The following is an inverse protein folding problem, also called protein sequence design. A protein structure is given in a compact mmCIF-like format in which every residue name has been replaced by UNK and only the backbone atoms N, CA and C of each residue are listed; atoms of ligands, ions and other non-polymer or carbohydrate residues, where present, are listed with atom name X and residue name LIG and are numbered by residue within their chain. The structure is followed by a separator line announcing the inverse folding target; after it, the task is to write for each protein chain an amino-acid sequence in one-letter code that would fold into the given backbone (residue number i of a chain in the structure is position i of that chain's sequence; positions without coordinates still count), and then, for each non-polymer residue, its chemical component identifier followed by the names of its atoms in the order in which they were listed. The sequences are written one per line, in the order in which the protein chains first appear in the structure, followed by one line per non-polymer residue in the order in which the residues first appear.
data_IF_920716086588
#
_entry.id   IF_920716086588
#
_cell.length_a   1.000
_cell.length_b   1.000
_cell.length_c   1.000
_cell.angle_alpha   90.00
_cell.angle_beta   90.00
_cell.angle_gamma   90.00
#
_symmetry.space_group_name_H-M   'P 1'
#
loop_
_entity.id
_entity.type
_entity.pdbx_description
1 polymer ?
#
# COMPACT_ATOMS: atom_id res chain seq x y z
N UNK A 1 34.29 -29.58 12.30
CA UNK A 1 34.44 -28.02 12.06
C UNK A 1 32.80 -27.94 11.40
N UNK A 2 31.92 -26.93 11.82
CA UNK A 2 30.91 -27.26 11.28
C UNK A 2 30.66 -25.30 10.96
N UNK A 3 30.40 -25.06 9.66
CA UNK A 3 30.11 -23.85 8.93
C UNK A 3 28.42 -23.39 9.49
N UNK A 4 28.76 -22.35 10.06
CA UNK A 4 27.39 -21.41 10.45
C UNK A 4 26.78 -20.59 9.40
N UNK A 5 26.08 -20.59 8.78
CA UNK A 5 25.25 -19.43 8.00
C UNK A 5 25.18 -17.92 8.82
N UNK A 6 25.22 -16.72 8.07
CA UNK A 6 24.75 -16.13 8.92
C UNK A 6 22.81 -15.46 8.47
N UNK A 7 22.07 -15.76 9.64
CA UNK A 7 20.66 -15.85 9.14
C UNK A 7 20.71 -14.40 9.02
N UNK A 8 19.28 -14.30 8.05
CA UNK A 8 18.59 -13.04 7.59
C UNK A 8 18.60 -11.38 8.50
N UNK A 9 18.70 -10.66 8.31
CA UNK A 9 17.98 -9.34 8.78
C UNK A 9 17.45 -9.11 8.36
N UNK A 10 16.28 -8.64 9.22
CA UNK A 10 14.90 -8.43 9.29
C UNK A 10 15.38 -6.55 9.27
N UNK A 11 14.64 -5.87 8.09
CA UNK A 11 14.50 -4.76 7.71
C UNK A 11 14.15 -3.92 9.09
N UNK A 12 15.04 -3.75 9.26
CA UNK A 12 15.39 -2.18 9.99
C UNK A 12 13.84 -1.19 9.75
N UNK A 13 12.99 -1.31 11.25
CA UNK A 13 11.82 -0.19 10.69
C UNK A 13 12.58 0.86 10.22
N UNK A 14 11.07 1.71 9.15
CA UNK A 14 11.72 2.85 8.82
C UNK A 14 11.40 3.93 10.01
N UNK A 15 11.53 5.50 10.38
CA UNK A 15 11.23 5.74 11.62
C UNK A 15 9.52 6.97 11.32
N UNK A 16 8.98 5.84 12.11
CA UNK A 16 7.38 6.23 11.99
C UNK A 16 6.98 7.71 12.24
N UNK A 17 6.83 8.82 11.27
CA UNK A 17 7.01 10.24 11.92
C UNK A 17 6.38 10.76 12.82
N UNK A 18 5.32 9.71 13.76
CA UNK A 18 4.52 10.20 14.98
C UNK A 18 4.45 8.77 15.03
N UNK A 19 3.81 8.74 17.11
CA UNK A 19 3.19 7.80 17.36
C UNK A 19 1.80 8.05 17.41
N UNK A 20 1.26 9.03 17.01
CA UNK A 20 0.05 9.42 16.05
C UNK A 20 -0.51 9.01 14.86
N UNK A 21 -1.17 8.06 14.85
CA UNK A 21 -1.55 7.50 13.84
C UNK A 21 -2.17 8.89 12.61
N UNK A 22 -1.15 8.92 11.70
CA UNK A 22 -1.28 10.39 10.37
C UNK A 22 -2.51 9.77 9.90
N UNK A 23 -3.48 11.01 9.86
CA UNK A 23 -4.97 10.64 9.25
C UNK A 23 -4.50 10.55 7.87
N UNK A 24 -4.87 9.46 7.46
CA UNK A 24 -4.87 8.84 6.15
C UNK A 24 -6.03 8.82 5.12
N UNK A 25 -5.70 9.39 3.48
CA UNK A 25 -6.87 9.39 3.13
C UNK A 25 -7.37 7.92 2.84
N UNK A 26 -8.97 7.80 2.98
CA UNK A 26 -9.57 6.58 2.48
C UNK A 26 -8.85 5.58 1.30
N UNK A 27 -8.63 6.36 0.40
CA UNK A 27 -7.51 5.38 -0.55
C UNK A 27 -6.56 5.26 0.26
N UNK A 28 -5.77 5.53 0.88
CA UNK A 28 -4.29 5.15 1.63
C UNK A 28 -5.05 3.84 2.81
N UNK A 29 -5.67 3.83 3.30
CA UNK A 29 -6.67 3.39 4.52
C UNK A 29 -6.86 2.07 3.96
N UNK A 30 -7.59 1.93 2.26
CA UNK A 30 -8.26 0.99 1.69
C UNK A 30 -6.51 -0.06 1.29
N UNK A 31 -5.70 0.41 0.99
CA UNK A 31 -4.64 0.12 0.57
C UNK A 31 -4.10 -0.75 1.48
N UNK A 32 -4.21 -0.39 3.08
CA UNK A 32 -3.75 -0.73 4.24
C UNK A 32 -4.49 -2.02 4.36
N UNK A 33 -5.88 -2.07 4.26
CA UNK A 33 -6.67 -3.19 4.18
C UNK A 33 -6.30 -4.31 3.90
N UNK A 34 -6.07 -4.27 2.31
CA UNK A 34 -5.70 -4.61 0.99
C UNK A 34 -4.39 -5.71 1.48
N UNK A 35 -3.43 -5.26 2.52
CA UNK A 35 -1.90 -5.89 3.00
C UNK A 35 -2.31 -6.16 3.92
N UNK A 36 -3.32 -6.04 5.10
CA UNK A 36 -4.11 -6.57 6.07
C UNK A 36 -5.09 -8.17 5.90
N UNK A 37 -5.65 -7.82 4.88
CA UNK A 37 -6.51 -8.65 4.45
C UNK A 37 -5.55 -9.68 3.74
N UNK A 38 -4.37 -9.53 2.95
CA UNK A 38 -3.45 -10.84 2.09
C UNK A 38 -2.66 -11.08 3.53
N UNK A 39 -2.55 -10.84 4.02
CA UNK A 39 -1.93 -11.43 5.83
C UNK A 39 -2.60 -12.34 5.97
N UNK A 40 -3.69 -12.18 6.71
CA UNK A 40 -4.10 -13.12 7.31
C UNK A 40 -4.91 -14.07 6.32
N UNK A 41 -5.27 -13.33 5.14
CA UNK A 41 -5.48 -14.89 4.24
C UNK A 41 -4.31 -15.94 3.79
N UNK A 42 -2.93 -15.20 3.83
CA UNK A 42 -2.15 -16.25 4.14
C UNK A 42 -1.83 -17.28 5.12
N UNK A 43 -1.56 -16.47 6.27
CA UNK A 43 -2.01 -17.16 8.01
C UNK A 43 -2.91 -18.33 7.58
N UNK A 44 -4.18 -17.91 7.07
CA UNK A 44 -5.58 -19.01 6.99
C UNK A 44 -5.35 -19.48 5.56
N UNK A 45 -4.42 -19.78 4.75
CA UNK A 45 -4.06 -20.54 3.79
C UNK A 45 -4.85 -21.91 4.07
N UNK A 46 -4.49 -22.92 4.95
CA UNK A 46 -4.92 -24.18 4.73
C UNK A 46 -6.53 -24.44 4.97
N UNK A 47 -7.08 -23.39 5.91
CA UNK A 47 -8.92 -23.54 6.28
C UNK A 47 -9.41 -22.50 4.88
N UNK A 48 -8.21 -21.60 3.80
CA UNK A 48 -9.50 -21.24 2.86
C UNK A 48 -9.47 -22.08 1.90
N UNK A 49 -8.50 -22.88 1.57
CA UNK A 49 -8.22 -23.91 0.57
C UNK A 49 -9.04 -24.88 1.01
N UNK A 50 -9.18 -25.52 2.56
CA UNK A 50 -10.50 -26.67 2.51
C UNK A 50 -12.05 -26.25 1.92
N UNK A 51 -11.85 -24.65 2.52
CA UNK A 51 -13.35 -24.37 2.47
C UNK A 51 -13.46 -23.90 0.77
N UNK A 52 -12.55 -23.84 -0.10
CA UNK A 52 -12.55 -23.25 -1.38
C UNK A 52 -12.55 -24.76 -2.37
N UNK A 53 -12.27 -26.01 -1.84
CA UNK A 53 -12.19 -27.49 -2.27
C UNK A 53 -13.40 -28.10 -2.16
N UNK A 54 -14.44 -27.50 -1.14
CA UNK A 54 -15.82 -28.04 -0.80
C UNK A 54 -16.64 -27.29 -1.91
N UNK A 55 -16.18 -25.76 -2.08
CA UNK A 55 -17.15 -24.79 -2.61
C UNK A 55 -16.93 -24.85 -4.11
N UNK A 56 -15.82 -25.53 -4.67
CA UNK A 56 -15.82 -26.20 -6.15
C UNK A 56 -16.99 -27.03 -6.39
N UNK A 57 -18.13 -26.23 -7.43
CA UNK A 57 -18.88 -27.05 -8.21
C UNK A 57 -20.24 -27.04 -7.23
N UNK A 58 -20.64 -26.10 -6.43
CA UNK A 58 -21.41 -25.51 -5.56
C UNK A 58 -21.32 -24.26 -5.25
N UNK A 59 -22.64 -23.92 -5.97
CA UNK A 59 -22.42 -22.64 -5.92
C UNK A 59 -23.90 -21.80 -5.16
N UNK A 60 -25.00 -22.20 -4.99
CA UNK A 60 -26.35 -22.38 -4.13
C UNK A 60 -26.56 -22.88 -2.82
N UNK A 61 -25.60 -23.99 -2.63
CA UNK A 61 -25.92 -24.67 -1.59
C UNK A 61 -24.42 -25.06 -0.59
N UNK A 62 -23.50 -24.13 -0.97
CA UNK A 62 -22.47 -24.08 -0.21
C UNK A 62 -22.57 -23.74 1.42
N UNK A 63 -23.76 -22.81 1.42
CA UNK A 63 -23.59 -21.63 3.02
C UNK A 63 -23.82 -23.15 3.90
N UNK A 64 -24.50 -24.26 3.70
CA UNK A 64 -25.19 -25.74 4.08
C UNK A 64 -24.46 -26.73 4.15
N UNK A 65 -23.85 -27.38 2.78
CA UNK A 65 -23.02 -28.40 2.76
C UNK A 65 -21.65 -27.87 3.37
N UNK A 66 -21.32 -27.02 2.84
CA UNK A 66 -20.09 -26.43 3.47
C UNK A 66 -19.69 -25.57 4.65
N UNK A 67 -21.02 -25.82 5.49
CA UNK A 67 -20.72 -24.95 6.55
C UNK A 67 -19.69 -25.46 7.98
N UNK A 68 -19.20 -26.46 8.37
CA UNK A 68 -18.28 -26.60 8.95
C UNK A 68 -16.79 -25.73 8.46
N UNK A 69 -16.33 -26.14 7.21
CA UNK A 69 -15.09 -25.78 6.66
C UNK A 69 -15.60 -23.78 6.76
N UNK A 70 -16.65 -23.51 6.47
CA UNK A 70 -17.00 -22.26 6.54
C UNK A 70 -16.60 -21.41 8.18
N UNK A 71 -16.99 -21.90 9.11
CA UNK A 71 -16.35 -21.58 10.51
C UNK A 71 -15.57 -21.86 10.67
N UNK A 72 -14.45 -23.14 9.85
CA UNK A 72 -13.33 -23.00 10.21
C UNK A 72 -12.15 -22.08 9.89
N UNK A 73 -12.58 -21.86 8.62
CA UNK A 73 -12.07 -20.67 8.16
C UNK A 73 -12.37 -19.67 8.44
N UNK A 74 -13.62 -18.75 9.15
CA UNK A 74 -14.14 -17.97 9.59
C UNK A 74 -13.68 -17.93 11.08
N UNK A 75 -13.12 -18.89 11.62
CA UNK A 75 -12.61 -18.72 13.36
C UNK A 75 -11.14 -18.38 13.15
N UNK A 76 -10.35 -19.00 11.74
CA UNK A 76 -9.25 -18.78 11.76
C UNK A 76 -8.90 -16.94 11.45
N UNK A 77 -9.76 -16.92 10.26
CA UNK A 77 -9.61 -15.17 9.92
C UNK A 77 -10.00 -14.49 11.59
N UNK A 78 -10.85 -14.77 12.24
CA UNK A 78 -10.95 -13.93 13.39
C UNK A 78 -10.19 -13.90 14.20
N UNK A 79 -9.19 -15.12 14.80
CA UNK A 79 -8.05 -15.43 15.36
C UNK A 79 -6.67 -14.30 15.52
N UNK A 80 -6.53 -14.04 13.72
CA UNK A 80 -5.62 -13.36 13.17
C UNK A 80 -6.10 -12.06 13.36
N UNK A 81 -7.26 -11.35 12.87
CA UNK A 81 -8.21 -10.25 13.31
C UNK A 81 -7.70 -9.27 14.15
N UNK A 82 -6.81 -9.01 14.46
CA UNK A 82 -6.01 -8.61 15.70
C UNK A 82 -5.75 -6.62 15.43
N UNK A 83 -6.06 -5.87 15.90
CA UNK A 83 -5.32 -4.72 15.62
C UNK A 83 -3.65 -4.43 15.84
N UNK A 84 -3.16 -5.35 16.36
CA UNK A 84 -1.50 -5.86 16.18
C UNK A 84 -1.24 -5.44 14.47
N UNK A 85 -2.55 -6.81 14.44
CA UNK A 85 -1.76 -7.14 12.75
C UNK A 85 -1.98 -6.29 11.91
N UNK A 86 -3.04 -5.33 11.90
CA UNK A 86 -3.50 -3.95 11.42
C UNK A 86 -2.48 -2.49 11.39
N UNK A 87 -1.81 -2.75 12.70
CA UNK A 87 -0.82 -1.53 12.96
C UNK A 87 0.65 -2.37 12.00
N UNK A 88 1.05 -3.65 11.83
CA UNK A 88 1.76 -3.78 11.19
C UNK A 88 2.00 -3.89 9.62
N UNK A 89 0.69 -3.77 9.42
CA UNK A 89 0.44 -3.82 7.77
C UNK A 89 0.75 -2.30 7.62
N UNK A 90 0.12 -1.39 8.41
CA UNK A 90 0.15 0.10 8.09
C UNK A 90 1.81 0.61 7.86
N UNK A 91 2.42 -0.26 8.71
CA UNK A 91 3.62 -0.35 8.80
C UNK A 91 4.95 -0.77 7.79
N UNK A 92 4.34 -1.92 7.15
CA UNK A 92 5.13 -2.44 5.62
C UNK A 92 4.69 -1.45 5.07
N UNK A 93 2.62 -1.01 4.70
CA UNK A 93 2.96 -0.09 3.88
C UNK A 93 3.02 1.21 3.96
N UNK A 94 3.93 1.53 5.04
CA UNK A 94 4.91 2.75 5.01
C UNK A 94 5.81 2.69 4.50
N UNK A 95 6.56 1.36 4.62
CA UNK A 95 7.97 0.84 4.58
C UNK A 95 8.55 1.00 3.03
N UNK A 96 6.94 0.16 2.34
CA UNK A 96 7.35 0.10 0.96
C UNK A 96 6.63 1.49 0.25
N UNK A 97 6.79 2.94 0.82
CA UNK A 97 6.70 3.99 0.20
C UNK A 97 7.94 4.43 -0.39
N UNK A 98 8.80 4.15 -0.22
CA UNK A 98 10.07 4.64 -0.51
C UNK A 98 10.61 3.41 -1.78
N UNK A 99 9.97 2.12 -2.18
CA UNK A 99 9.69 1.66 -2.90
C UNK A 99 8.95 1.63 -4.49
N UNK A 100 7.41 2.33 -3.58
CA UNK A 100 6.53 2.94 -4.62
C UNK A 100 7.19 3.85 -5.27
N UNK A 101 7.77 5.06 -4.21
CA UNK A 101 8.43 6.09 -4.98
C UNK A 101 9.44 6.09 -6.48
N UNK A 102 10.46 5.17 -6.24
CA UNK A 102 11.50 4.93 -7.00
C UNK A 102 10.92 4.00 -8.04
N UNK A 103 9.83 2.95 -7.88
CA UNK A 103 9.07 1.98 -9.08
C UNK A 103 8.35 3.15 -9.69
N UNK A 104 7.42 4.37 -9.16
CA UNK A 104 7.31 5.27 -10.03
C UNK A 104 8.29 6.43 -10.76
N UNK A 105 9.41 6.80 -10.35
CA UNK A 105 10.60 7.28 -10.67
C UNK A 105 10.67 6.34 -12.36
N UNK A 106 10.72 4.86 -11.81
CA UNK A 106 11.55 4.01 -12.83
C UNK A 106 10.82 4.11 -14.41
N UNK A 107 9.16 3.89 -14.19
CA UNK A 107 8.31 4.00 -14.48
C UNK A 107 7.96 5.42 -15.57
N UNK A 108 8.40 6.18 -15.03
CA UNK A 108 8.26 7.80 -15.49
C UNK A 108 9.67 7.87 -16.18
N UNK A 109 10.55 7.76 -15.89
CA UNK A 109 11.56 7.31 -16.69
C UNK A 109 11.65 7.10 -18.15
N UNK A 110 10.71 5.46 -18.03
CA UNK A 110 10.60 4.62 -19.06
C UNK A 110 9.57 5.29 -20.26
N UNK A 111 8.54 5.78 -19.19
CA UNK A 111 7.17 6.88 -20.42
C UNK A 111 7.66 8.10 -20.75
N UNK A 112 9.01 9.16 -20.29
CA UNK A 112 9.57 9.46 -21.39
C UNK A 112 10.72 9.15 -22.43
N UNK A 113 10.84 8.75 -22.05
CA UNK A 113 12.19 7.77 -23.38
C UNK A 113 10.60 7.25 -24.33
N UNK A 114 9.83 6.42 -23.98
CA UNK A 114 8.67 6.36 -24.60
C UNK A 114 7.85 7.16 -24.92
N UNK A 115 7.14 8.47 -24.43
CA UNK A 115 7.18 9.35 -25.42
C UNK A 115 7.84 10.06 -26.50
N UNK A 116 9.27 10.00 -25.84
CA UNK A 116 10.53 11.04 -27.14
C UNK A 116 10.81 10.06 -28.03
N UNK A 117 10.40 8.59 -27.94
CA UNK A 117 10.42 7.72 -29.29
C UNK A 117 9.29 8.16 -30.02
N UNK A 118 8.04 7.88 -29.60
CA UNK A 118 7.07 8.17 -30.08
C UNK A 118 6.76 9.52 -30.95
N UNK A 119 7.35 10.64 -30.66
CA UNK A 119 7.47 11.71 -31.04
C UNK A 119 8.64 11.76 -32.05
N UNK A 120 9.63 11.08 -32.20
CA UNK A 120 10.71 11.32 -32.93
C UNK A 120 10.00 10.33 -34.80
N UNK A 121 8.87 8.89 -33.92
CA UNK A 121 8.82 8.17 -34.80
C UNK A 121 7.34 8.73 -35.51
N UNK A 122 6.94 9.95 -34.85
CA UNK A 122 6.07 10.53 -35.58
C UNK A 122 6.05 11.59 -36.79
N UNK A 123 7.65 12.18 -36.18
CA UNK A 123 8.19 13.50 -36.88
C UNK A 123 7.57 14.80 -36.00
N UNK A 124 6.51 14.79 -34.75
CA UNK A 124 6.64 16.13 -34.23
C UNK A 124 7.50 16.74 -33.79
N UNK A 125 7.66 18.05 -33.49
CA UNK A 125 8.96 19.02 -32.93
C UNK A 125 8.48 18.65 -31.71
N UNK A 126 9.70 18.99 -31.14
CA UNK A 126 10.40 19.39 -30.11
C UNK A 126 9.48 19.57 -28.72
N UNK A 127 9.69 19.04 -27.26
CA UNK A 127 8.48 19.94 -26.43
C UNK A 127 9.26 20.87 -26.28
N UNK A 128 8.66 22.12 -26.42
CA UNK A 128 8.72 23.43 -26.13
C UNK A 128 9.65 23.49 -24.54
N UNK A 129 10.71 24.30 -24.22
CA UNK A 129 10.99 24.38 -22.86
C UNK A 129 10.56 24.65 -21.48
N UNK A 130 9.70 25.36 -21.62
CA UNK A 130 8.28 25.35 -20.72
C UNK A 130 7.72 24.60 -20.34
N UNK A 131 7.32 23.95 -21.39
CA UNK A 131 6.57 21.95 -20.92
C UNK A 131 7.53 21.49 -20.49
N UNK A 132 8.62 21.25 -20.68
CA UNK A 132 9.38 20.38 -20.09
C UNK A 132 10.15 20.71 -18.93
N UNK A 133 9.73 22.02 -18.42
CA UNK A 133 10.16 22.66 -17.10
C UNK A 133 8.86 22.35 -16.07
N UNK A 134 7.80 22.34 -16.46
CA UNK A 134 6.89 21.97 -15.90
C UNK A 134 6.54 20.48 -15.75
N UNK A 135 6.69 19.79 -16.55
CA UNK A 135 6.92 17.92 -16.66
C UNK A 135 7.64 17.86 -15.31
N UNK A 136 9.28 18.25 -15.75
CA UNK A 136 10.48 17.81 -14.82
C UNK A 136 10.08 18.04 -12.66
N UNK A 137 8.96 19.75 -13.19
CA UNK A 137 9.06 19.66 -11.73
C UNK A 137 7.95 18.70 -11.08
N UNK A 138 6.53 18.73 -12.00
CA UNK A 138 5.55 17.77 -11.73
C UNK A 138 6.04 16.36 -11.04
N UNK A 139 7.27 15.81 -12.15
CA UNK A 139 8.07 14.48 -11.79
C UNK A 139 8.50 14.69 -10.30
N UNK A 140 9.12 15.69 -9.92
CA UNK A 140 9.64 16.03 -8.64
C UNK A 140 9.12 15.81 -7.28
N UNK A 141 7.48 16.11 -7.86
CA UNK A 141 6.62 16.38 -6.93
C UNK A 141 6.30 15.34 -6.77
N UNK A 142 6.71 14.89 -5.48
CA UNK A 142 6.76 13.23 -5.13
C UNK A 142 5.08 13.14 -4.25
N UNK A 143 5.09 11.71 -3.99
CA UNK A 143 3.56 11.50 -3.37
C UNK A 143 3.17 11.73 -1.63
N UNK A 144 2.27 12.69 -1.95
CA UNK A 144 1.49 13.99 -0.94
C UNK A 144 0.59 12.47 0.39
N UNK A 145 0.81 12.69 1.63
CA UNK A 145 0.90 11.35 2.51
C UNK A 145 -0.11 12.18 3.13
N UNK A 146 -1.12 12.38 3.29
CA UNK A 146 -2.14 12.47 4.32
C UNK A 146 -3.12 13.87 3.65
N UNK A 147 -4.32 14.25 3.91
CA UNK A 147 -5.56 14.68 3.37
C UNK A 147 -5.22 16.34 3.68
N UNK A 148 -5.71 16.77 2.76
CA UNK A 148 -5.74 18.72 3.08
C UNK A 148 -5.90 18.87 4.78
N UNK A 149 -5.17 19.48 5.02
CA UNK A 149 -5.66 20.70 6.70
C UNK A 149 -6.62 21.28 5.98
N UNK A 150 -7.80 21.19 6.44
CA UNK A 150 -8.76 21.50 5.66
C UNK A 150 -8.65 23.50 6.38
N UNK A 151 -8.67 24.16 5.19
CA UNK A 151 -8.43 25.60 5.23
C UNK A 151 -8.99 26.40 6.09
N UNK A 152 -10.11 25.74 7.20
CA UNK A 152 -10.21 26.64 8.01
C UNK A 152 -9.62 26.37 9.83
N UNK A 153 -8.28 25.73 9.84
CA UNK A 153 -7.82 25.36 10.32
C UNK A 153 -6.78 26.31 11.26
N UNK A 154 -6.90 27.49 12.25
CA UNK A 154 -6.03 27.68 12.13
C UNK A 154 -5.30 27.21 13.41
N UNK A 155 -3.77 27.52 12.96
CA UNK A 155 -3.16 26.72 13.90
C UNK A 155 -3.28 26.97 15.71
N UNK A 156 -3.17 26.32 16.20
CA UNK A 156 -3.51 26.57 18.02
C UNK A 156 -2.49 27.70 18.05
N UNK A 157 -1.17 27.53 18.02
CA UNK A 157 -0.43 28.61 18.43
C UNK A 157 -0.89 30.07 17.83
N UNK A 158 -1.64 29.90 16.50
CA UNK A 158 -2.40 30.88 16.13
C UNK A 158 -3.49 31.85 17.35
N UNK A 159 -4.34 31.19 17.85
CA UNK A 159 -5.04 31.40 18.39
C UNK A 159 -4.24 31.92 20.23
N UNK A 160 -3.71 31.15 20.44
CA UNK A 160 -3.15 31.53 21.89
C UNK A 160 -2.46 32.61 21.72
N UNK A 161 -1.40 33.24 21.01
CA UNK A 161 -0.83 34.27 20.62
C UNK A 161 -2.38 35.62 20.67
N UNK A 162 -3.29 35.20 20.55
CA UNK A 162 -4.69 36.46 20.35
C UNK A 162 -5.03 36.54 21.98
N UNK A 163 -4.64 36.18 22.76
CA UNK A 163 -5.10 36.03 24.14
C UNK A 163 -4.18 36.76 25.59
#
# INVERSE_FOLDING_TARGET
MAAQNPTGGAPAGLPMPSRNPLPLSASQEAQIRDIYHARVRNACAPEIKAFADCALNRTFTVSFVCRTQLRAMNGCMKAHATPQEHDAAREEWFAKRMERQKERERKAVKKAQQEDFIREWWGLPEKDAETRRKEEEKMRLGERVGGYAARDRKSVEAAEERR
#
